data_IF_938751745116
#
_entry.id   IF_938751745116
#
_cell.length_a   1.000
_cell.length_b   1.000
_cell.length_c   1.000
_cell.angle_alpha   90.00
_cell.angle_beta   90.00
_cell.angle_gamma   90.00
#
_symmetry.space_group_name_H-M   'P 1'
#
loop_
_entity.id
_entity.type
_entity.pdbx_description
1 polymer ?
#
# COMPACT_ATOMS: atom_id res chain seq x y z
N UNK A 1 19.22 2.43 -1.48
CA UNK A 1 17.76 2.83 -0.91
C UNK A 1 17.29 3.69 -2.06
N UNK A 2 15.84 3.00 -1.92
CA UNK A 2 15.31 4.57 -2.38
C UNK A 2 15.00 5.50 -2.02
N UNK A 3 15.09 6.89 -2.35
CA UNK A 3 14.05 7.91 -2.33
C UNK A 3 13.19 8.33 -1.87
N UNK A 4 12.82 8.41 -0.54
CA UNK A 4 11.26 8.98 0.19
C UNK A 4 10.63 9.57 -1.06
N UNK A 5 11.16 10.45 -2.07
CA UNK A 5 11.01 11.59 -2.63
C UNK A 5 10.08 10.86 -4.33
N UNK A 6 10.94 9.73 -4.30
CA UNK A 6 10.51 8.29 -5.37
C UNK A 6 9.66 7.40 -5.09
N UNK A 7 9.67 6.66 -4.16
CA UNK A 7 9.10 5.79 -3.05
C UNK A 7 7.83 6.28 -3.40
N UNK A 8 6.96 4.93 -3.99
CA UNK A 8 5.53 4.44 -4.39
C UNK A 8 4.87 3.03 -3.26
N UNK A 9 4.38 3.58 -1.80
CA UNK A 9 3.97 2.19 -1.18
C UNK A 9 2.86 1.90 -2.15
N UNK A 10 2.63 1.02 -2.48
CA UNK A 10 1.35 0.05 -3.60
C UNK A 10 0.87 -1.10 -2.30
N UNK A 11 -0.40 -0.77 -1.47
CA UNK A 11 -1.68 -1.79 -0.99
C UNK A 11 -2.51 -2.13 -1.75
N UNK A 12 -2.58 -3.45 -1.56
CA UNK A 12 -3.38 -4.21 -2.78
C UNK A 12 -3.54 -5.88 -2.70
N UNK A 13 -4.37 -6.27 -3.89
CA UNK A 13 -4.51 -7.38 -3.29
C UNK A 13 -3.11 -7.95 -3.85
N UNK A 14 -3.26 -9.60 -3.32
CA UNK A 14 -1.60 -10.36 -3.87
C UNK A 14 -2.21 -11.64 -4.24
N UNK A 15 -3.32 -12.21 -4.82
CA UNK A 15 -3.86 -12.79 -5.16
C UNK A 15 -3.88 -12.90 -7.09
N UNK A 16 -4.38 -14.20 -7.71
CA UNK A 16 -3.70 -14.62 -9.01
C UNK A 16 -4.63 -13.89 -9.36
N UNK A 17 -5.82 -13.43 -9.03
CA UNK A 17 -6.24 -12.87 -10.15
C UNK A 17 -6.20 -11.04 -9.81
N UNK A 18 -5.55 -10.76 -9.10
CA UNK A 18 -5.03 -9.50 -9.38
C UNK A 18 -3.91 -8.78 -9.52
N UNK A 19 -2.57 -10.25 -10.03
CA UNK A 19 -1.59 -10.43 -10.68
C UNK A 19 -1.25 -9.46 -11.44
N UNK A 20 -2.31 -9.79 -12.94
CA UNK A 20 -1.67 -8.36 -14.37
C UNK A 20 -2.17 -7.25 -13.66
N UNK A 21 -3.26 -6.94 -12.85
CA UNK A 21 -3.07 -5.69 -12.76
C UNK A 21 -2.01 -5.06 -11.73
N UNK A 22 -1.43 -5.63 -11.11
CA UNK A 22 -0.33 -5.60 -9.59
C UNK A 22 0.83 -5.01 -10.93
N UNK A 23 1.31 -6.01 -11.49
CA UNK A 23 2.16 -6.30 -13.03
C UNK A 23 1.96 -4.92 -13.74
N UNK A 24 0.89 -4.67 -13.82
CA UNK A 24 0.79 -3.26 -14.72
C UNK A 24 1.20 -1.67 -13.86
N UNK A 25 0.49 -1.71 -12.97
CA UNK A 25 0.45 -0.55 -11.79
C UNK A 25 2.61 -0.65 -11.79
N UNK A 26 3.01 -1.86 -11.28
CA UNK A 26 4.34 -1.94 -10.75
C UNK A 26 5.14 -1.07 -12.38
N UNK A 27 4.95 -1.45 -13.34
CA UNK A 27 5.46 -1.32 -14.47
C UNK A 27 5.41 0.04 -14.79
N UNK A 28 3.85 0.53 -15.01
CA UNK A 28 3.93 2.51 -15.08
C UNK A 28 4.71 3.20 -13.93
N UNK A 29 4.84 2.28 -12.71
CA UNK A 29 5.86 3.11 -11.50
C UNK A 29 7.01 3.17 -12.24
N UNK A 30 7.73 2.08 -12.39
CA UNK A 30 8.99 2.19 -12.60
C UNK A 30 9.33 2.81 -14.08
N UNK A 31 8.25 3.10 -14.90
CA UNK A 31 8.55 3.15 -16.37
C UNK A 31 8.75 5.26 -15.63
N UNK A 32 7.77 5.60 -14.82
CA UNK A 32 7.73 6.71 -14.85
C UNK A 32 8.97 7.17 -14.07
N UNK A 33 9.77 6.21 -13.02
CA UNK A 33 11.28 6.63 -13.01
C UNK A 33 11.10 6.84 -10.75
N UNK A 34 9.54 6.02 -10.70
CA UNK A 34 9.74 5.82 -9.09
C UNK A 34 9.69 4.32 -8.85
N UNK A 35 9.44 4.13 -7.32
CA UNK A 35 10.17 2.58 -7.06
C UNK A 35 8.85 2.16 -6.11
N UNK A 36 8.30 0.98 -6.82
CA UNK A 36 7.62 0.32 -6.33
C UNK A 36 6.87 -0.80 -4.52
N UNK A 37 6.95 0.13 -3.66
CA UNK A 37 7.48 -0.36 -2.45
C UNK A 37 5.99 -1.42 -1.98
N UNK A 38 6.66 -3.14 -1.85
CA UNK A 38 4.87 -3.59 -1.54
C UNK A 38 5.69 -4.72 -0.16
N UNK A 39 4.27 -4.72 0.36
CA UNK A 39 4.43 -6.11 1.58
C UNK A 39 3.59 -7.07 1.37
N UNK A 40 4.26 -8.27 0.80
CA UNK A 40 3.74 -9.54 0.49
C UNK A 40 3.25 -10.00 1.60
N UNK A 41 1.58 -10.55 1.56
CA UNK A 41 1.06 -11.14 2.73
C UNK A 41 1.20 -12.34 2.98
N UNK A 42 1.98 -12.65 2.80
CA UNK A 42 2.77 -14.39 3.15
C UNK A 42 4.16 -13.99 4.03
N UNK A 43 4.47 -12.99 4.87
CA UNK A 43 5.76 -12.42 5.89
C UNK A 43 4.78 -12.64 7.05
N UNK A 44 5.93 -13.40 7.57
CA UNK A 44 6.09 -14.17 8.78
C UNK A 44 4.97 -14.51 10.00
N UNK A 45 4.85 -12.84 10.67
CA UNK A 45 3.65 -13.04 11.31
C UNK A 45 3.05 -11.89 11.22
N UNK A 46 1.78 -11.97 11.70
CA UNK A 46 0.98 -9.92 11.61
C UNK A 46 1.78 -8.84 12.34
N UNK A 47 2.76 -9.37 13.30
CA UNK A 47 3.29 -8.48 13.90
C UNK A 47 4.28 -7.63 13.07
N UNK A 48 5.17 -8.39 12.80
CA UNK A 48 6.44 -8.54 11.25
C UNK A 48 6.06 -7.98 10.07
N UNK A 49 4.87 -8.56 9.64
CA UNK A 49 3.75 -7.75 8.59
C UNK A 49 3.79 -6.10 8.89
N UNK A 50 2.83 -6.01 9.69
CA UNK A 50 3.14 -4.33 10.42
C UNK A 50 3.67 -3.67 10.22
N UNK A 51 4.85 -4.24 11.01
CA UNK A 51 6.01 -3.19 11.49
C UNK A 51 6.62 -2.75 9.81
N UNK A 52 6.90 -3.96 8.86
CA UNK A 52 7.50 -3.72 7.53
C UNK A 52 6.14 -2.80 6.71
N UNK A 53 5.17 -2.80 7.18
CA UNK A 53 4.12 -1.57 6.53
C UNK A 53 4.46 -0.21 6.67
N UNK A 54 4.63 -0.16 8.26
CA UNK A 54 4.82 1.19 8.46
C UNK A 54 6.27 1.58 8.36
N UNK A 55 7.31 0.59 8.11
CA UNK A 55 8.83 0.96 7.69
C UNK A 55 8.48 1.48 5.86
N UNK A 56 7.49 0.99 5.08
CA UNK A 56 7.27 1.42 3.76
C UNK A 56 6.29 2.71 3.44
N UNK A 57 5.40 2.69 4.23
CA UNK A 57 4.27 3.78 4.59
C UNK A 57 5.16 4.96 4.64
N UNK A 58 6.26 5.08 5.92
CA UNK A 58 7.25 6.50 6.20
C UNK A 58 7.94 6.49 5.46
N UNK A 59 8.87 5.44 4.84
CA UNK A 59 9.45 5.69 3.30
C UNK A 59 8.89 6.40 1.92
N UNK A 60 7.80 6.33 1.93
CA UNK A 60 7.14 6.29 0.57
C UNK A 60 6.48 7.32 0.87
N UNK A 61 6.47 8.89 -0.14
CA UNK A 61 5.51 10.16 -0.83
C UNK A 61 4.53 9.43 -0.94
N UNK A 62 4.35 8.57 -1.84
CA UNK A 62 3.61 8.56 -2.59
C UNK A 62 2.53 7.52 -1.98
N UNK A 63 1.21 7.19 -2.43
CA UNK A 63 0.50 6.09 -1.71
C UNK A 63 -0.76 5.54 -2.79
N UNK A 64 -0.69 4.09 -3.24
CA UNK A 64 -1.73 3.72 -4.03
C UNK A 64 -2.55 2.59 -3.49
N UNK A 65 -3.58 3.10 -3.41
CA UNK A 65 -4.62 1.72 -2.09
C UNK A 65 -5.77 1.51 -3.56
N UNK A 66 -5.93 0.18 -3.04
CA UNK A 66 -6.68 -0.34 -3.87
C UNK A 66 -8.07 -0.93 -3.02
N UNK A 67 -9.03 -0.47 -3.04
CA UNK A 67 -9.69 -1.40 -2.28
C UNK A 67 -11.12 -1.96 -2.99
N UNK A 68 -10.56 -2.36 -4.30
CA UNK A 68 -11.74 -3.22 -4.91
C UNK A 68 -12.29 -4.93 -4.31
N UNK A 69 -11.51 -4.99 -3.12
CA UNK A 69 -12.03 -6.32 -1.85
C UNK A 69 -12.34 -5.72 -1.01
N UNK A 70 -12.35 -4.92 -1.14
CA UNK A 70 -13.73 -4.36 0.28
C UNK A 70 -14.86 -4.65 0.83
N UNK A 71 -15.50 -5.70 -0.37
CA UNK A 71 -16.90 -5.77 -0.40
C UNK A 71 -16.63 -7.63 -0.54
N UNK A 72 -17.34 -8.24 0.49
CA UNK A 72 -17.68 -9.56 0.68
C UNK A 72 -18.26 -10.05 -0.24
N UNK A 73 -18.12 -11.38 -0.77
CA UNK A 73 -19.01 -11.94 -1.79
C UNK A 73 -20.02 -12.85 -1.52
N UNK A 74 -19.23 -13.37 -0.12
CA UNK A 74 -19.95 -14.20 0.61
C UNK A 74 -21.24 -13.52 1.82
N UNK A 75 -22.18 -13.70 1.94
CA UNK A 75 -23.27 -13.53 2.92
C UNK A 75 -22.57 -13.41 4.34
N UNK A 76 -21.80 -14.08 4.73
CA UNK A 76 -21.28 -14.73 5.91
C UNK A 76 -19.96 -14.45 6.44
N UNK A 77 -19.02 -13.94 5.07
CA UNK A 77 -17.95 -13.14 5.47
C UNK A 77 -17.98 -11.90 5.57
N UNK A 78 -16.29 -11.63 6.32
CA UNK A 78 -15.92 -10.57 6.26
C UNK A 78 -15.01 -10.19 4.86
N UNK A 79 -15.13 -8.50 4.95
CA UNK A 79 -14.66 -8.27 3.34
C UNK A 79 -12.92 -8.13 3.76
N UNK A 80 -12.35 -8.19 3.19
CA UNK A 80 -10.76 -8.31 3.89
C UNK A 80 -10.63 -6.12 4.22
N UNK A 81 -10.23 -6.28 5.34
CA UNK A 81 -10.30 -5.28 6.08
C UNK A 81 -8.98 -4.74 6.02
N UNK A 82 -7.46 -5.32 6.20
CA UNK A 82 -6.65 -5.25 6.06
C UNK A 82 -5.99 -3.98 4.76
N UNK A 83 -6.71 -4.00 3.48
CA UNK A 83 -6.57 -2.59 2.93
C UNK A 83 -7.11 -1.28 3.40
N UNK A 84 -7.92 -1.15 3.52
CA UNK A 84 -8.49 -0.20 4.38
C UNK A 84 -7.70 0.45 5.67
N UNK A 85 -7.30 -0.74 6.38
CA UNK A 85 -6.43 -0.27 8.03
C UNK A 85 -4.99 0.35 7.18
N UNK A 86 -4.32 -0.30 6.22
CA UNK A 86 -3.45 0.37 5.53
C UNK A 86 -3.21 1.61 4.91
N UNK A 87 -4.59 1.78 4.41
CA UNK A 87 -4.76 3.27 3.86
C UNK A 87 -5.32 4.67 5.03
N UNK A 88 -5.78 3.95 6.29
CA UNK A 88 -5.89 4.45 7.62
C UNK A 88 -4.23 5.35 8.34
N UNK A 89 -3.94 4.20 7.80
CA UNK A 89 -2.22 3.86 8.23
C UNK A 89 -1.39 5.24 7.39
N UNK A 90 -1.53 5.40 5.98
CA UNK A 90 -1.19 6.32 5.23
C UNK A 90 -1.28 7.17 5.46
N UNK A 91 -2.58 7.51 5.59
CA UNK A 91 -3.05 8.96 5.47
C UNK A 91 -2.76 9.43 7.11
N UNK A 92 -2.89 8.35 7.90
CA UNK A 92 -2.78 8.81 9.44
C UNK A 92 -1.19 9.74 8.96
N UNK A 93 -0.76 8.85 8.75
CA UNK A 93 1.09 8.95 8.47
C UNK A 93 1.27 10.84 7.85
N UNK A 94 0.39 11.10 6.94
CA UNK A 94 0.77 12.33 6.35
C UNK A 94 0.08 13.34 7.42
N UNK A 95 -1.06 12.86 8.24
CA UNK A 95 -1.61 14.13 8.55
C UNK A 95 -0.86 14.30 10.13
N UNK A 96 -0.39 13.20 10.97
CA UNK A 96 -0.10 13.33 12.40
C UNK A 96 2.25 12.92 12.15
N UNK A 97 2.42 12.56 11.07
CA UNK A 97 3.99 12.34 11.13
C UNK A 97 5.02 13.26 11.05
N UNK A 98 4.36 14.56 10.70
CA UNK A 98 5.48 15.57 10.80
C UNK A 98 6.64 15.82 9.72
N UNK A 99 7.25 16.84 9.49
CA UNK A 99 8.12 17.07 8.31
C UNK A 99 8.11 16.24 7.26
N UNK A 100 8.61 15.70 6.24
CA UNK A 100 8.27 15.62 4.94
C UNK A 100 7.00 14.87 5.03
N UNK A 101 6.57 14.13 5.73
CA UNK A 101 5.35 13.36 5.31
C UNK A 101 4.33 14.04 5.27
N UNK A 102 3.74 15.18 5.93
CA UNK A 102 3.08 16.42 5.22
C UNK A 102 2.83 16.10 3.95
N UNK A 103 4.11 15.93 3.25
CA UNK A 103 3.82 16.19 1.59
C UNK A 103 3.20 14.88 0.86
N UNK A 104 3.01 14.05 1.31
CA UNK A 104 2.24 12.51 0.89
C UNK A 104 1.62 12.92 0.24
N UNK A 105 1.37 11.99 -0.85
CA UNK A 105 -0.03 12.28 -1.41
C UNK A 105 -0.32 10.27 -1.96
N UNK A 106 -1.82 10.23 -2.05
CA UNK A 106 -2.54 9.17 -1.72
C UNK A 106 -3.50 9.31 -2.63
N UNK A 107 -3.53 8.04 -3.54
CA UNK A 107 -4.33 7.63 -4.49
C UNK A 107 -5.19 6.32 -4.35
N UNK A 108 -6.45 6.89 -4.25
CA UNK A 108 -7.54 5.59 -3.87
C UNK A 108 -8.09 4.99 -5.45
N UNK A 109 -7.87 3.55 -5.34
CA UNK A 109 -8.14 3.06 -6.47
C UNK A 109 -9.77 2.43 -6.64
#
# INVERSE_FOLDING_TARGET
MPLFERSVFVNCPFDDDFAPILQAIAFCITDLGFYPRLAPENADNAANRLDRILELVRGSKYGIHDLSRCKSIEADEYARLNMPFELGIDHGCRKFGGGQLTGKAILIL
#
